data_IF_589469185525
#
_entry.id   IF_589469185525
#
_cell.length_a   1.000
_cell.length_b   1.000
_cell.length_c   1.000
_cell.angle_alpha   90.00
_cell.angle_beta   90.00
_cell.angle_gamma   90.00
#
_symmetry.space_group_name_H-M   'P 1'
#
loop_
_entity.id
_entity.type
_entity.pdbx_description
1 polymer ?
#
# COMPACT_ATOMS: atom_id res chain seq x y z
N UNK A 1 7.85 18.51 18.48
CA UNK A 1 7.75 17.49 17.45
C UNK A 1 9.35 17.38 17.28
N UNK A 2 9.92 16.05 16.88
CA UNK A 2 10.92 16.03 16.47
C UNK A 2 11.14 16.13 14.57
N UNK A 3 12.10 16.89 13.53
CA UNK A 3 12.12 16.66 12.64
C UNK A 3 11.82 15.00 12.26
N UNK A 4 12.26 14.87 10.63
CA UNK A 4 12.04 13.65 10.14
C UNK A 4 13.31 12.56 10.46
N UNK A 5 14.52 13.34 10.52
CA UNK A 5 15.51 12.89 10.81
C UNK A 5 15.70 12.23 12.02
N UNK A 6 15.33 13.19 13.13
CA UNK A 6 15.47 12.69 14.79
C UNK A 6 14.30 11.61 15.17
N UNK A 7 13.42 11.44 14.27
CA UNK A 7 12.49 10.39 14.22
C UNK A 7 12.66 9.08 13.50
N UNK A 8 12.93 9.01 12.37
CA UNK A 8 14.21 8.22 12.43
C UNK A 8 15.30 7.20 12.96
N UNK A 9 15.90 8.47 13.36
CA UNK A 9 16.93 8.42 14.68
C UNK A 9 16.42 7.22 15.61
N UNK A 10 15.16 7.89 16.72
CA UNK A 10 14.67 7.63 17.07
C UNK A 10 14.31 5.93 17.24
N UNK A 11 13.70 5.67 16.10
CA UNK A 11 13.21 4.51 15.16
C UNK A 11 14.46 3.64 15.55
N UNK A 12 15.52 3.86 14.87
CA UNK A 12 16.48 3.03 14.75
C UNK A 12 17.13 2.31 16.30
N UNK A 13 16.84 3.33 17.02
CA UNK A 13 17.26 2.34 18.57
C UNK A 13 16.66 1.66 19.26
N UNK A 14 15.44 1.68 19.10
CA UNK A 14 13.62 0.69 19.26
C UNK A 14 14.19 -1.08 19.08
N UNK A 15 13.81 -2.21 20.15
CA UNK A 15 13.71 -3.29 19.79
C UNK A 15 12.53 -3.54 19.03
N UNK A 16 12.03 -4.50 18.57
CA UNK A 16 11.07 -4.92 17.69
C UNK A 16 9.77 -4.71 18.25
N UNK A 17 9.29 -4.80 19.38
CA UNK A 17 8.17 -5.00 19.98
C UNK A 17 7.75 -2.97 19.64
N UNK A 18 8.77 -2.49 20.27
CA UNK A 18 8.58 -0.90 20.37
C UNK A 18 8.55 -0.55 18.63
N UNK A 19 9.02 -0.67 17.86
CA UNK A 19 9.39 -0.50 16.35
C UNK A 19 7.77 -0.27 16.20
N UNK A 20 6.92 -1.97 15.90
CA UNK A 20 5.77 -1.64 15.97
C UNK A 20 4.62 -0.96 16.65
N UNK A 21 5.12 -0.62 18.21
CA UNK A 21 3.61 0.59 18.81
C UNK A 21 4.29 1.78 18.33
N UNK A 22 5.68 2.19 17.66
CA UNK A 22 6.03 3.68 17.17
C UNK A 22 5.41 3.63 16.05
N UNK A 23 4.95 2.68 14.87
CA UNK A 23 4.32 2.79 13.70
C UNK A 23 3.10 2.94 14.07
N UNK A 24 2.30 1.90 15.48
CA UNK A 24 0.80 2.12 15.18
C UNK A 24 0.57 3.25 16.19
N UNK A 25 1.63 4.40 17.01
CA UNK A 25 1.20 5.07 17.18
C UNK A 25 1.68 6.64 16.36
N UNK A 26 2.28 6.54 14.99
CA UNK A 26 2.46 7.23 14.11
C UNK A 26 1.27 8.20 14.33
N UNK A 27 1.55 9.95 13.90
CA UNK A 27 0.62 10.84 14.00
C UNK A 27 1.34 12.20 13.22
N UNK A 28 2.16 12.27 12.13
CA UNK A 28 3.17 13.13 12.45
C UNK A 28 2.80 13.14 10.24
N UNK A 29 2.94 14.67 9.73
CA UNK A 29 3.17 14.51 8.55
C UNK A 29 3.97 14.00 8.10
N UNK A 30 3.32 13.46 6.67
CA UNK A 30 4.53 12.43 5.90
C UNK A 30 5.29 13.48 5.17
N UNK A 31 6.30 13.57 5.07
CA UNK A 31 7.68 14.45 4.36
C UNK A 31 8.22 12.93 3.45
N UNK A 32 9.18 13.69 2.43
CA UNK A 32 10.03 12.63 1.57
C UNK A 32 10.86 11.86 2.17
N UNK A 33 11.34 12.15 3.09
CA UNK A 33 12.24 11.72 4.45
C UNK A 33 11.89 10.33 4.71
N UNK A 34 10.61 10.78 5.41
CA UNK A 34 9.56 9.93 6.45
C UNK A 34 9.21 8.51 5.23
N UNK A 35 8.52 9.17 4.24
CA UNK A 35 7.88 8.09 3.20
C UNK A 35 9.45 7.20 2.46
N UNK A 36 10.56 7.86 2.39
CA UNK A 36 11.61 7.08 1.94
C UNK A 36 12.18 5.55 2.82
N UNK A 37 11.74 6.63 4.56
CA UNK A 37 12.44 5.60 5.65
C UNK A 37 11.08 4.56 5.35
N UNK A 38 9.64 4.88 5.33
CA UNK A 38 8.59 4.10 5.56
C UNK A 38 8.72 3.03 4.29
N UNK A 39 9.61 3.50 3.15
CA UNK A 39 9.56 2.23 1.97
C UNK A 39 10.43 1.12 2.71
N UNK A 40 11.79 1.76 3.04
CA UNK A 40 12.74 0.83 3.77
C UNK A 40 12.54 -0.43 4.60
N UNK A 41 11.39 -0.09 5.39
CA UNK A 41 10.84 -0.86 6.36
C UNK A 41 10.25 -1.77 5.14
N UNK A 42 9.01 -1.58 4.63
CA UNK A 42 7.84 -2.39 3.71
C UNK A 42 9.00 -2.68 2.48
N UNK A 43 10.13 -2.24 2.09
CA UNK A 43 10.78 -3.80 1.00
C UNK A 43 12.07 -4.55 1.42
N UNK A 44 12.23 -4.37 2.47
CA UNK A 44 12.98 -5.27 3.43
C UNK A 44 12.44 -6.58 3.97
N UNK A 45 12.47 -7.51 3.27
CA UNK A 45 12.03 -9.15 3.51
C UNK A 45 12.68 -9.51 4.79
N UNK A 46 13.37 -9.28 5.57
CA UNK A 46 13.83 -9.75 7.03
C UNK A 46 13.23 -9.03 8.15
N UNK A 47 12.40 -8.21 7.73
CA UNK A 47 11.26 -7.49 8.78
C UNK A 47 9.95 -8.15 9.04
N UNK A 48 9.87 -8.62 10.17
CA UNK A 48 8.63 -8.91 10.68
C UNK A 48 7.43 -8.61 9.76
N UNK A 49 6.55 -9.18 9.34
CA UNK A 49 5.22 -9.00 8.24
C UNK A 49 4.47 -8.05 9.09
N UNK A 50 4.04 -7.89 10.03
CA UNK A 50 3.15 -6.89 10.90
C UNK A 50 3.73 -5.48 10.66
N UNK A 51 4.97 -5.54 10.56
CA UNK A 51 5.66 -4.45 10.90
C UNK A 51 6.39 -3.96 9.86
N UNK A 52 5.81 -4.05 8.59
CA UNK A 52 5.81 -3.55 7.20
C UNK A 52 4.49 -3.15 6.97
N UNK A 53 3.41 -3.93 7.60
CA UNK A 53 2.15 -3.67 7.00
C UNK A 53 1.73 -2.33 8.23
N UNK A 54 2.40 -1.95 9.11
CA UNK A 54 2.06 -0.81 9.86
C UNK A 54 2.61 0.35 9.20
N UNK A 55 3.91 -0.22 8.32
CA UNK A 55 4.62 0.69 7.76
C UNK A 55 3.66 1.49 6.21
N UNK A 56 3.37 -0.18 5.54
CA UNK A 56 2.68 0.15 4.74
C UNK A 56 1.27 1.20 4.92
N UNK A 57 0.06 0.94 6.11
CA UNK A 57 -0.68 1.59 6.53
C UNK A 57 -0.47 3.26 6.61
N UNK A 58 0.93 3.35 7.56
CA UNK A 58 1.31 4.86 7.35
C UNK A 58 1.23 5.81 5.82
N UNK A 59 1.83 5.02 4.84
CA UNK A 59 1.97 5.16 3.46
C UNK A 59 0.65 5.69 2.77
N UNK A 60 -0.28 4.99 3.12
CA UNK A 60 -1.84 5.29 3.04
C UNK A 60 -2.61 6.33 3.64
N UNK A 61 -2.38 6.18 4.70
CA UNK A 61 -3.45 7.50 5.62
C UNK A 61 -2.54 8.54 5.91
N UNK A 62 -1.08 8.56 5.92
CA UNK A 62 -1.05 9.99 5.72
C UNK A 62 -0.06 10.38 4.60
N UNK A 63 -0.87 11.76 4.28
CA UNK A 63 -0.77 12.63 3.34
C UNK A 63 0.56 13.57 3.18
N UNK A 64 1.25 13.60 2.33
CA UNK A 64 2.46 14.99 2.41
C UNK A 64 2.31 15.54 1.04
N UNK A 65 2.91 16.41 0.79
CA UNK A 65 3.38 17.37 -0.03
C UNK A 65 4.12 16.65 -0.98
N UNK A 66 4.52 15.48 -1.43
CA UNK A 66 4.95 14.82 -2.20
C UNK A 66 4.60 13.77 -3.45
N UNK A 67 5.22 13.82 -4.37
CA UNK A 67 4.29 12.50 -5.57
C UNK A 67 4.50 11.09 -5.01
N UNK A 68 3.34 10.57 -5.01
CA UNK A 68 2.94 9.22 -4.88
C UNK A 68 3.60 7.77 -5.80
N UNK A 69 3.85 8.71 -7.04
CA UNK A 69 4.35 7.54 -8.06
C UNK A 69 5.36 6.62 -7.51
N UNK A 70 6.33 6.64 -6.49
CA UNK A 70 7.57 6.37 -6.14
C UNK A 70 6.91 4.99 -5.19
N UNK A 71 5.55 5.55 -4.32
CA UNK A 71 5.12 4.43 -3.28
C UNK A 71 4.65 3.90 -4.15
N UNK A 72 3.39 3.84 -4.80
CA UNK A 72 2.54 3.08 -6.22
C UNK A 72 3.57 2.20 -6.73
N UNK A 73 4.42 2.26 -7.35
CA UNK A 73 5.99 1.69 -7.44
C UNK A 73 6.05 0.33 -6.87
N UNK A 74 6.17 0.59 -5.48
CA UNK A 74 6.72 -0.55 -5.11
C UNK A 74 5.74 -1.13 -4.27
N UNK A 75 4.68 -0.68 -4.14
CA UNK A 75 3.32 -1.57 -3.23
C UNK A 75 2.93 -2.47 -4.43
N UNK A 76 3.27 -1.92 -6.05
CA UNK A 76 2.96 -2.31 -7.09
C UNK A 76 4.22 -3.61 -7.06
N UNK A 77 5.01 -3.40 -6.97
CA UNK A 77 6.38 -4.58 -6.93
C UNK A 77 6.12 -5.72 -6.01
N UNK A 78 5.40 -5.07 -5.09
CA UNK A 78 5.22 -6.11 -3.73
C UNK A 78 4.23 -6.87 -3.93
N UNK A 79 3.47 -6.62 -4.57
CA UNK A 79 1.59 -7.21 -5.09
C UNK A 79 1.67 -8.24 -6.27
N UNK A 80 2.56 -7.83 -7.37
CA UNK A 80 3.55 -8.78 -8.47
C UNK A 80 4.36 -9.81 -7.77
N UNK A 81 5.15 -9.83 -6.89
CA UNK A 81 6.04 -10.75 -6.00
C UNK A 81 4.67 -11.75 -5.06
N UNK A 82 4.06 -11.14 -5.32
CA UNK A 82 2.84 -11.92 -3.73
C UNK A 82 4.00 -13.80 -3.98
N UNK A 83 3.85 -14.38 -4.41
CA UNK A 83 4.01 -15.67 -4.41
C UNK A 83 5.50 -16.06 -3.53
N UNK A 84 5.83 -14.78 -3.19
CA UNK A 84 7.08 -14.36 -2.07
C UNK A 84 7.15 -13.25 -1.02
N UNK A 85 5.65 -13.30 -0.42
CA UNK A 85 5.18 -12.18 0.30
C UNK A 85 4.08 -13.12 1.15
N UNK A 86 3.63 -12.28 2.43
CA UNK A 86 2.71 -12.65 3.17
C UNK A 86 1.36 -12.29 2.43
N UNK A 87 0.10 -13.06 2.55
CA UNK A 87 -0.61 -12.52 1.89
C UNK A 87 -1.68 -11.16 2.56
N UNK A 88 -1.59 -11.38 3.72
CA UNK A 88 -1.71 -9.86 4.83
C UNK A 88 -1.26 -8.69 3.69
N UNK A 89 0.31 -8.72 4.20
CA UNK A 89 0.87 -7.53 3.58
C UNK A 89 0.45 -7.26 2.18
N UNK A 90 0.49 -7.98 1.31
CA UNK A 90 0.06 -7.79 -0.34
C UNK A 90 -1.58 -7.65 0.12
N UNK A 91 -2.60 -7.20 0.84
CA UNK A 91 -3.72 -7.33 0.81
C UNK A 91 -3.59 -5.53 1.29
N UNK A 92 -2.88 -5.61 2.42
CA UNK A 92 -2.78 -4.18 2.80
C UNK A 92 -1.69 -3.44 1.82
N UNK A 93 -1.00 -4.16 1.05
CA UNK A 93 -0.48 -3.07 -0.16
C UNK A 93 -1.67 -2.73 -1.26
N UNK A 94 -2.44 -3.45 -1.16
CA UNK A 94 -3.74 -3.29 -2.46
C UNK A 94 -4.35 -1.91 -1.88
N UNK A 95 -4.56 -2.63 -0.57
CA UNK A 95 -5.85 -1.68 0.24
C UNK A 95 -5.27 -0.11 0.25
N UNK A 96 -3.68 -0.22 0.20
CA UNK A 96 -2.49 1.24 0.70
C UNK A 96 -2.78 2.00 -0.85
N UNK A 97 -2.77 1.09 -1.92
CA UNK A 97 -2.96 1.64 -3.41
C UNK A 97 -3.66 2.17 -3.36
N UNK A 98 -5.19 2.11 -3.29
CA UNK A 98 -6.60 2.20 -3.50
C UNK A 98 -6.88 3.83 -2.36
N UNK A 99 -5.70 4.24 -1.89
CA UNK A 99 -6.17 5.75 -0.60
C UNK A 99 -5.15 6.74 -1.61
N UNK A 100 -4.64 6.12 -2.51
CA UNK A 100 -3.53 7.16 -3.26
C UNK A 100 -4.19 7.29 -4.63
N UNK A 101 -3.39 8.50 -5.30
CA UNK A 101 -3.81 9.04 -6.03
C UNK A 101 -3.49 7.93 -8.02
N UNK A 102 -4.69 7.59 -8.31
CA UNK A 102 -4.62 6.53 -9.40
C UNK A 102 -4.76 6.84 -10.54
N UNK A 103 -4.17 5.66 -11.69
CA UNK A 103 -3.58 6.26 -12.78
C UNK A 103 -4.76 5.47 -13.88
N UNK A 104 -4.75 5.18 -15.08
CA UNK A 104 -5.28 4.28 -15.68
C UNK A 104 -4.55 3.09 -15.79
N UNK A 105 -2.98 3.53 -15.53
CA UNK A 105 -2.04 2.43 -15.25
C UNK A 105 -2.37 1.43 -13.86
N UNK A 106 -2.58 1.96 -12.66
CA UNK A 106 -3.07 1.69 -11.72
C UNK A 106 -4.75 0.64 -11.65
N UNK A 107 -5.24 1.45 -12.41
CA UNK A 107 -6.83 0.90 -12.60
C UNK A 107 -6.54 -0.77 -13.35
N UNK A 108 -6.07 -0.72 -14.51
CA UNK A 108 -4.96 -2.02 -15.48
C UNK A 108 -5.22 -2.82 -14.55
N UNK A 109 -3.73 -2.75 -13.49
CA UNK A 109 -3.15 -3.56 -12.64
C UNK A 109 -4.36 -4.11 -12.05
N UNK A 110 -5.31 -3.82 -10.85
CA UNK A 110 -6.08 -3.97 -10.34
C UNK A 110 -7.12 -4.80 -10.89
N UNK A 111 -7.82 -4.47 -12.59
CA UNK A 111 -8.18 -5.15 -13.41
C UNK A 111 -7.21 -6.51 -13.55
N UNK A 112 -6.14 -6.60 -13.95
CA UNK A 112 -5.60 -7.57 -13.94
C UNK A 112 -5.45 -8.64 -12.83
N UNK A 113 -5.15 -8.17 -11.52
CA UNK A 113 -5.60 -8.87 -10.28
C UNK A 113 -6.94 -9.71 -10.25
N UNK A 114 -8.01 -8.96 -10.46
CA UNK A 114 -9.84 -9.71 -10.63
C UNK A 114 -9.67 -11.03 -11.79
N UNK A 115 -9.38 -10.85 -12.69
CA UNK A 115 -9.83 -11.30 -13.91
C UNK A 115 -8.68 -12.87 -13.61
N UNK A 116 -7.05 -12.58 -13.18
CA UNK A 116 -6.17 -13.81 -12.88
C UNK A 116 -6.90 -14.62 -12.03
N UNK A 117 -5.47 -15.52 -12.24
CA UNK A 117 -5.93 -16.51 -10.54
C UNK A 117 -5.70 -16.75 -9.45
N UNK A 118 -5.48 -15.29 -8.90
CA UNK A 118 -4.95 -14.59 -8.00
C UNK A 118 -5.81 -15.47 -6.41
N UNK A 119 -5.14 -15.02 -5.57
CA UNK A 119 -5.88 -15.49 -4.36
C UNK A 119 -6.98 -14.58 -4.26
N UNK A 120 -7.98 -15.34 -3.60
CA UNK A 120 -9.52 -14.63 -3.34
C UNK A 120 -9.17 -12.89 -2.45
N UNK A 121 -8.64 -13.11 -1.44
CA UNK A 121 -8.61 -12.05 -1.43
C UNK A 121 -7.58 -10.57 -2.06
N UNK A 122 -7.09 -11.31 -2.79
CA UNK A 122 -6.61 -10.10 -3.42
C UNK A 122 -7.57 -9.50 -4.38
N UNK A 123 -8.02 -10.30 -5.08
CA UNK A 123 -9.23 -9.76 -5.76
C UNK A 123 -10.64 -8.95 -5.46
N UNK A 124 -10.33 -9.70 -4.31
CA UNK A 124 -11.65 -8.39 -3.19
C UNK A 124 -10.65 -7.48 -2.81
N UNK A 125 -9.79 -7.39 -2.48
CA UNK A 125 -9.00 -5.56 -2.53
C UNK A 125 -8.93 -5.05 -3.92
N UNK A 126 -8.34 -5.64 -4.86
CA UNK A 126 -8.44 -5.06 -6.12
C UNK A 126 -10.21 -4.62 -7.06
N UNK A 127 -10.82 -5.44 -5.94
CA UNK A 127 -12.03 -4.91 -6.57
C UNK A 127 -12.68 -3.42 -5.56
N UNK A 128 -12.02 -3.75 -4.53
CA UNK A 128 -12.43 -2.47 -3.18
C UNK A 128 -11.83 -1.23 -4.25
N UNK A 129 -10.53 -1.16 -4.78
CA UNK A 129 -9.56 -0.45 -4.95
C UNK A 129 -10.20 0.72 -6.64
N UNK A 130 -11.12 -0.51 -7.16
CA UNK A 130 -11.72 -0.15 -8.37
C UNK A 130 -12.78 0.87 -7.60
N UNK A 131 -13.84 0.58 -6.42
CA UNK A 131 -14.79 0.96 -6.26
C UNK A 131 -14.71 2.54 -5.54
N UNK A 132 -13.63 2.41 -5.06
CA UNK A 132 -12.96 3.94 -4.32
C UNK A 132 -12.56 4.65 -5.52
N UNK A 133 -12.42 4.37 -6.60
CA UNK A 133 -11.84 4.99 -8.02
C UNK A 133 -13.08 4.93 -8.69
N UNK A 134 -14.55 4.80 -8.41
CA UNK A 134 -15.49 4.50 -9.30
C UNK A 134 -16.28 5.47 -10.18
N UNK A 135 -14.96 6.95 -9.93
CA UNK A 135 -15.41 8.47 -10.53
C UNK A 135 -14.35 8.31 -11.50
N UNK A 136 -13.23 7.42 -11.76
CA UNK A 136 -12.23 7.03 -12.73
C UNK A 136 -13.07 6.40 -13.91
N UNK A 137 -13.01 7.35 -15.31
CA UNK A 137 -13.46 6.82 -16.40
C UNK A 137 -13.25 5.22 -16.64
N UNK A 138 -12.09 4.79 -16.40
CA UNK A 138 -11.71 3.49 -16.73
C UNK A 138 -12.17 2.60 -15.88
N UNK A 139 -12.09 2.93 -14.69
CA UNK A 139 -12.77 2.65 -13.18
C UNK A 139 -14.50 2.01 -13.31
N UNK A 140 -14.78 2.82 -13.99
CA UNK A 140 -16.68 2.85 -14.26
C UNK A 140 -16.81 1.69 -15.60
N UNK A 141 -15.54 1.62 -16.39
CA UNK A 141 -15.93 0.43 -17.40
C UNK A 141 -15.39 -0.76 -16.60
N UNK A 142 -14.16 -0.60 -16.02
CA UNK A 142 -14.37 -1.95 -15.51
C UNK A 142 -15.22 -2.47 -14.75
N UNK A 143 -15.71 -1.87 -13.25
CA UNK A 143 -16.72 -2.20 -12.79
C UNK A 143 -17.88 -2.57 -13.46
N UNK A 144 -18.58 -2.25 -14.62
CA UNK A 144 -19.60 -2.65 -15.69
C UNK A 144 -19.22 -3.85 -16.07
N UNK A 145 -18.25 -3.80 -16.38
CA UNK A 145 -18.13 -5.05 -17.39
C UNK A 145 -17.74 -6.45 -16.43
N UNK A 146 -17.43 -6.11 -15.05
CA UNK A 146 -17.56 -7.12 -14.18
C UNK A 146 -18.57 -7.60 -13.48
N UNK A 147 -19.70 -6.57 -13.02
CA UNK A 147 -20.87 -6.84 -12.98
C UNK A 147 -22.01 -7.17 -14.51
N UNK A 148 -21.51 -7.53 -15.38
CA UNK A 148 -21.83 -8.75 -16.76
C UNK A 148 -21.40 -10.09 -16.39
N UNK A 149 -20.19 -10.34 -15.76
CA UNK A 149 -19.43 -11.47 -15.89
C UNK A 149 -19.81 -12.52 -15.12
N UNK A 150 -21.37 -11.79 -14.28
CA UNK A 150 -21.65 -12.98 -12.93
C UNK A 150 -23.05 -13.74 -13.70
N UNK A 151 -22.62 -14.36 -14.77
CA UNK A 151 -24.30 -15.67 -15.40
C UNK A 151 -23.12 -16.90 -15.80
#
# INVERSE_FOLDING_TARGET
MLNSQGLIESYSTLNEEEKIHFLRSFDQQLDITLVAFLLTIVTDRENDDDLRIEAVNILGLYQGNYNDEYIKEQLIKIIAAHDYEDDSLVVYCINTLSLLTVSDKEIDFAVNIIRSNSYILFKAAALELLRQHKYHPKAIEALKDLDKGTH
#
